data_IF_465142763090
#
_entry.id   IF_465142763090
#
_cell.length_a   1.000
_cell.length_b   1.000
_cell.length_c   1.000
_cell.angle_alpha   90.00
_cell.angle_beta   90.00
_cell.angle_gamma   90.00
#
_symmetry.space_group_name_H-M   'P 1'
#
loop_
_entity.id
_entity.type
_entity.pdbx_description
1 polymer ?
#
# COMPACT_ATOMS: atom_id res chain seq x y z
N UNK A 1 -21.65 2.83 20.22
CA UNK A 1 -21.96 2.60 21.61
C UNK A 1 -20.63 1.91 21.95
N UNK A 2 -20.14 2.31 23.08
CA UNK A 2 -18.60 1.73 23.65
C UNK A 2 -19.19 1.22 25.38
N UNK A 3 -18.10 0.23 25.11
CA UNK A 3 -17.99 -1.03 26.09
C UNK A 3 -17.98 -0.63 27.74
N UNK A 4 -17.91 -0.88 28.72
CA UNK A 4 -17.68 -0.31 29.80
C UNK A 4 -16.38 -0.98 30.00
N UNK A 5 -15.60 -1.79 29.77
CA UNK A 5 -14.02 -2.67 29.75
C UNK A 5 -13.41 -1.86 28.89
N UNK A 6 -13.88 -0.69 27.63
CA UNK A 6 -12.96 0.04 27.36
C UNK A 6 -12.24 1.00 27.83
N UNK A 7 -11.03 0.93 27.58
CA UNK A 7 -10.51 2.11 28.45
C UNK A 7 -10.21 3.47 27.09
N UNK A 8 -10.51 4.48 27.76
CA UNK A 8 -10.06 5.45 27.32
C UNK A 8 -9.76 6.91 27.32
N UNK A 9 -8.90 7.29 27.10
CA UNK A 9 -8.14 8.71 27.48
C UNK A 9 -9.29 9.62 27.76
N UNK A 10 -9.53 10.54 28.52
CA UNK A 10 -10.50 11.62 28.38
C UNK A 10 -9.86 12.26 27.25
N UNK A 11 -8.99 12.46 26.72
CA UNK A 11 -8.31 13.81 26.14
C UNK A 11 -8.73 13.34 24.71
N UNK A 12 -9.32 11.65 24.26
CA UNK A 12 -9.61 10.76 23.13
C UNK A 12 -10.57 12.06 22.57
N UNK A 13 -10.32 12.92 21.05
CA UNK A 13 -11.51 12.58 20.77
C UNK A 13 -12.53 11.63 19.71
N UNK A 14 -13.80 11.46 19.79
CA UNK A 14 -14.54 10.19 19.28
C UNK A 14 -15.48 11.02 18.81
N UNK A 15 -15.45 10.93 17.48
CA UNK A 15 -16.82 11.48 16.59
C UNK A 15 -18.20 10.51 16.62
N UNK A 16 -19.09 11.16 15.97
CA UNK A 16 -20.55 10.78 16.67
C UNK A 16 -20.67 9.29 15.76
N UNK A 17 -20.93 8.64 16.80
CA UNK A 17 -21.61 7.22 16.09
C UNK A 17 -20.68 6.47 16.13
N UNK A 18 -19.44 6.41 16.84
CA UNK A 18 -17.90 5.71 17.22
C UNK A 18 -18.62 4.58 17.98
N UNK A 19 -18.47 3.35 17.34
CA UNK A 19 -18.60 2.37 18.41
C UNK A 19 -16.74 1.70 19.13
N UNK A 20 -16.95 1.50 20.45
CA UNK A 20 -15.76 0.39 20.93
C UNK A 20 -15.60 -0.53 21.75
N UNK A 21 -15.48 -1.38 21.08
CA UNK A 21 -15.59 -3.10 21.69
C UNK A 21 -14.84 -3.38 23.09
N UNK A 22 -15.08 -4.29 23.92
CA UNK A 22 -14.20 -4.73 25.03
C UNK A 22 -13.03 -4.65 25.04
N UNK A 23 -11.93 -4.32 26.38
CA UNK A 23 -10.87 -4.29 26.19
C UNK A 23 -10.19 -3.33 25.65
N UNK A 24 -10.51 -2.69 24.46
CA UNK A 24 -9.49 -2.03 23.44
C UNK A 24 -8.94 -0.68 24.65
N UNK A 25 -8.24 -0.22 24.13
CA UNK A 25 -7.24 0.76 24.77
C UNK A 25 -6.90 1.77 23.91
N UNK A 26 -7.49 3.57 23.90
CA UNK A 26 -7.11 4.32 23.34
C UNK A 26 -6.62 5.89 23.96
N UNK A 27 -5.51 5.90 23.84
CA UNK A 27 -4.43 6.85 24.17
C UNK A 27 -5.04 8.40 23.79
N UNK A 28 -4.61 9.35 24.60
CA UNK A 28 -4.96 10.83 24.90
C UNK A 28 -5.13 11.53 23.67
N UNK A 29 -4.10 11.29 22.96
CA UNK A 29 -3.94 11.61 21.27
C UNK A 29 -4.22 11.13 19.60
N UNK A 30 -5.15 10.68 20.19
CA UNK A 30 -6.01 9.71 19.43
C UNK A 30 -7.43 10.42 19.02
N UNK A 31 -7.30 10.54 17.67
CA UNK A 31 -8.59 10.99 16.81
C UNK A 31 -9.64 9.74 15.90
N UNK A 32 -11.24 9.50 16.18
CA UNK A 32 -11.57 9.11 15.42
C UNK A 32 -12.81 9.68 15.08
N UNK A 33 -12.98 9.56 13.35
CA UNK A 33 -13.97 10.33 12.85
C UNK A 33 -15.09 9.18 12.54
N UNK A 34 -16.35 10.18 12.53
CA UNK A 34 -18.00 9.63 12.52
C UNK A 34 -18.19 8.59 11.85
N UNK A 35 -19.12 7.40 12.95
CA UNK A 35 -18.94 5.97 12.43
C UNK A 35 -18.21 4.96 11.93
N UNK A 36 -17.07 5.10 13.20
CA UNK A 36 -15.76 4.07 13.01
C UNK A 36 -16.23 3.12 13.89
N UNK A 37 -15.94 2.33 13.49
CA UNK A 37 -15.90 0.51 14.66
C UNK A 37 -14.87 0.33 14.98
N UNK A 38 -14.33 0.20 15.90
CA UNK A 38 -13.09 -0.36 16.63
C UNK A 38 -13.45 -1.96 17.49
N UNK A 39 -12.68 -2.70 16.98
CA UNK A 39 -12.94 -4.24 17.21
C UNK A 39 -12.08 -4.17 18.55
N UNK A 40 -12.55 -4.80 19.69
CA UNK A 40 -12.00 -5.79 20.74
C UNK A 40 -10.43 -5.81 21.18
N UNK A 41 -9.71 -5.58 21.71
CA UNK A 41 -8.58 -5.40 22.39
C UNK A 41 -7.46 -4.69 20.97
N UNK A 42 -8.20 -3.70 20.85
CA UNK A 42 -7.77 -2.75 19.90
C UNK A 42 -6.84 -1.60 20.72
N UNK A 43 -5.64 -1.88 20.26
CA UNK A 43 -4.68 -1.04 20.91
C UNK A 43 -4.35 0.60 19.95
N UNK A 44 -4.89 1.62 20.03
CA UNK A 44 -4.49 3.22 19.65
C UNK A 44 -3.58 4.02 20.68
N UNK A 45 -2.70 4.05 20.02
CA UNK A 45 -1.42 4.83 21.09
C UNK A 45 -0.27 5.85 20.00
N UNK A 46 -0.30 6.75 20.82
CA UNK A 46 0.69 8.18 20.26
C UNK A 46 -0.80 8.72 19.73
N UNK A 47 -0.14 9.45 18.31
CA UNK A 47 -0.62 10.48 17.89
C UNK A 47 -1.31 9.89 16.96
N UNK A 48 -2.46 9.38 16.78
CA UNK A 48 -3.05 8.76 15.68
C UNK A 48 -4.31 9.27 15.20
N UNK A 49 -4.56 9.45 13.40
CA UNK A 49 -6.19 9.97 13.42
C UNK A 49 -6.40 8.72 12.82
N UNK A 50 -7.79 8.70 12.85
CA UNK A 50 -8.46 7.20 12.15
C UNK A 50 -9.71 8.15 11.49
N UNK A 51 -10.30 8.04 10.10
CA UNK A 51 -11.23 8.84 9.51
C UNK A 51 -12.18 8.25 9.93
N UNK A 52 -13.64 8.89 9.29
CA UNK A 52 -14.61 8.19 9.24
C UNK A 52 -15.36 7.19 8.64
N UNK A 53 -16.59 6.42 8.94
CA UNK A 53 -16.77 4.72 8.67
C UNK A 53 -15.67 3.91 8.57
N UNK A 54 -14.49 4.08 9.59
CA UNK A 54 -13.85 2.87 9.23
C UNK A 54 -13.88 1.32 9.94
N UNK A 55 -13.26 0.63 9.42
CA UNK A 55 -13.16 -0.56 10.67
C UNK A 55 -12.13 -0.69 10.87
N UNK A 56 -11.51 -1.29 12.30
CA UNK A 56 -10.63 -1.79 12.82
C UNK A 56 -11.06 -2.80 13.92
N UNK A 57 -10.62 -3.80 13.11
CA UNK A 57 -10.36 -5.46 13.37
C UNK A 57 -10.21 -5.41 14.72
N UNK A 58 -10.06 -6.73 15.35
CA UNK A 58 -9.88 -7.42 16.80
C UNK A 58 -8.56 -7.79 16.78
N UNK A 59 -7.75 -6.94 17.88
CA UNK A 59 -6.50 -6.99 18.62
C UNK A 59 -5.38 -6.19 17.04
N UNK A 60 -5.78 -4.95 16.48
CA UNK A 60 -5.21 -4.24 15.56
C UNK A 60 -4.33 -3.46 16.75
N UNK A 61 -3.23 -3.02 16.56
CA UNK A 61 -2.24 -1.99 16.82
C UNK A 61 -1.74 -0.85 16.27
N UNK A 62 -2.22 0.35 16.59
CA UNK A 62 -1.69 1.35 15.66
C UNK A 62 -1.24 2.79 16.17
N UNK A 63 -0.05 3.15 15.60
CA UNK A 63 0.48 4.26 16.35
C UNK A 63 1.49 3.29 17.71
N UNK A 64 1.64 2.04 17.08
CA UNK A 64 3.25 1.94 18.09
C UNK A 64 4.57 2.08 17.81
N UNK A 65 5.28 2.14 18.48
CA UNK A 65 6.66 2.87 19.05
C UNK A 65 7.02 2.50 17.55
N UNK A 66 8.08 2.90 16.73
CA UNK A 66 8.86 2.05 15.59
C UNK A 66 9.73 1.10 15.74
N UNK A 67 9.80 0.13 14.98
CA UNK A 67 11.38 -1.46 15.37
C UNK A 67 12.18 -0.59 14.44
N UNK A 68 12.91 0.89 14.67
CA UNK A 68 13.87 1.40 14.25
C UNK A 68 14.54 1.73 15.49
N UNK A 69 15.91 1.41 15.92
CA UNK A 69 17.10 1.83 16.52
C UNK A 69 17.23 3.01 17.15
N UNK A 70 17.30 3.77 15.48
CA UNK A 70 17.06 5.75 15.36
C UNK A 70 15.85 6.14 15.86
N UNK A 71 15.02 5.63 16.35
CA UNK A 71 13.52 6.30 16.96
C UNK A 71 13.91 6.52 18.05
N UNK A 72 13.86 8.12 18.11
CA UNK A 72 13.93 8.87 19.52
C UNK A 72 12.45 9.33 19.77
N UNK A 73 11.91 8.92 21.27
CA UNK A 73 10.74 9.43 21.64
C UNK A 73 10.72 11.08 22.27
N UNK A 74 9.59 11.38 22.16
CA UNK A 74 9.00 12.81 22.47
C UNK A 74 8.84 13.78 21.17
N UNK A 75 9.29 12.82 19.90
CA UNK A 75 8.66 14.15 18.59
C UNK A 75 7.69 13.72 18.41
N UNK A 76 6.97 15.23 17.67
CA UNK A 76 5.36 14.65 17.15
C UNK A 76 5.23 14.06 15.91
N UNK A 77 5.47 12.39 16.36
CA UNK A 77 4.80 11.79 14.81
C UNK A 77 3.47 11.20 15.44
N UNK A 78 3.03 10.58 13.69
CA UNK A 78 2.01 9.68 14.34
C UNK A 78 1.53 8.90 12.96
N UNK A 79 0.52 7.88 13.38
CA UNK A 79 -0.49 7.70 12.13
C UNK A 79 -1.32 8.17 11.54
N UNK A 80 -1.78 8.50 10.20
CA UNK A 80 -3.36 8.70 9.61
C UNK A 80 -3.88 7.92 8.95
N UNK A 81 -5.02 7.58 9.38
CA UNK A 81 -5.92 6.81 8.43
C UNK A 81 -7.03 7.68 7.67
N UNK A 82 -7.35 7.37 6.57
CA UNK A 82 -8.39 8.14 5.84
C UNK A 82 -9.42 7.06 6.25
N UNK A 83 -10.78 7.65 4.77
CA UNK A 83 -12.34 7.45 5.39
C UNK A 83 -12.36 5.58 5.21
N UNK A 84 -13.41 5.54 5.36
CA UNK A 84 -14.00 3.98 4.85
C UNK A 84 -13.05 2.88 4.85
N UNK A 85 -11.76 2.90 5.20
CA UNK A 85 -10.67 2.04 5.43
C UNK A 85 -10.86 1.03 6.35
N UNK A 86 -10.88 -0.34 5.78
CA UNK A 86 -11.10 -1.56 6.53
C UNK A 86 -9.63 -1.99 7.17
N UNK A 87 -9.42 -1.83 8.21
CA UNK A 87 -8.17 -2.92 9.07
C UNK A 87 -8.63 -4.20 9.98
N UNK A 88 -8.33 -5.24 8.93
CA UNK A 88 -7.85 -6.33 10.14
C UNK A 88 -7.26 -6.66 11.20
N UNK A 89 -8.08 -7.72 11.40
CA UNK A 89 -7.48 -8.77 12.83
C UNK A 89 -5.73 -9.05 13.08
N UNK A 90 -5.42 -7.71 14.05
CA UNK A 90 -3.93 -8.34 14.09
C UNK A 90 -2.88 -7.94 13.40
N UNK A 91 -3.55 -6.55 12.50
CA UNK A 91 -2.74 -5.89 11.68
C UNK A 91 -1.72 -4.96 13.02
N UNK A 92 -0.85 -4.25 12.66
CA UNK A 92 0.21 -3.34 13.07
C UNK A 92 0.62 -2.54 12.28
N UNK A 93 0.43 -0.79 12.84
CA UNK A 93 0.78 -0.30 11.80
C UNK A 93 1.58 1.32 13.07
N UNK A 94 3.12 1.15 12.65
CA UNK A 94 3.62 1.66 13.50
C UNK A 94 4.03 3.51 13.16
N UNK A 95 4.01 4.35 13.54
CA UNK A 95 4.05 5.76 13.89
C UNK A 95 5.64 6.09 12.98
N UNK A 96 6.03 7.38 12.46
CA UNK A 96 6.74 7.85 11.99
C UNK A 96 7.88 8.44 12.64
N UNK A 97 8.69 8.22 11.77
CA UNK A 97 10.41 8.49 12.82
C UNK A 97 11.08 10.27 12.48
N UNK A 98 10.03 10.82 11.94
CA UNK A 98 10.79 11.96 11.33
C UNK A 98 9.69 13.01 12.20
N UNK A 99 10.25 13.90 12.66
CA UNK A 99 9.80 15.12 13.53
C UNK A 99 8.33 15.57 12.14
N UNK A 100 7.00 15.65 12.93
CA UNK A 100 5.68 16.28 11.82
C UNK A 100 5.33 15.35 10.78
N UNK A 101 6.13 14.03 10.74
CA UNK A 101 5.70 13.20 9.59
C UNK A 101 4.41 12.74 9.89
N UNK A 102 3.56 11.64 9.24
CA UNK A 102 2.87 10.81 10.11
C UNK A 102 2.79 9.54 8.90
N UNK A 103 3.04 8.16 9.55
CA UNK A 103 3.06 6.57 8.75
C UNK A 103 1.35 7.09 8.52
N UNK A 104 0.73 6.75 6.60
CA UNK A 104 0.15 7.41 6.32
C UNK A 104 -0.95 6.17 5.39
N UNK A 105 -2.01 5.75 5.26
CA UNK A 105 -2.87 5.21 4.91
C UNK A 105 -4.15 5.87 4.50
N UNK A 106 -4.43 5.58 3.00
CA UNK A 106 -5.41 6.51 2.13
C UNK A 106 -7.14 6.01 2.63
N UNK A 107 -7.67 6.48 1.79
CA UNK A 107 -8.84 6.37 1.40
C UNK A 107 -9.44 4.37 1.29
N UNK A 108 -10.77 4.25 1.69
CA UNK A 108 -11.32 3.06 1.22
C UNK A 108 -10.37 1.95 0.69
N UNK A 109 -9.01 1.55 1.93
CA UNK A 109 -7.68 0.46 1.90
C UNK A 109 -8.74 -0.62 2.87
N UNK A 110 -7.97 -1.73 1.85
CA UNK A 110 -8.64 -3.00 2.66
C UNK A 110 -6.98 -3.77 2.75
N UNK A 111 -6.66 -3.79 4.56
CA UNK A 111 -5.80 -4.33 5.23
C UNK A 111 -5.98 -5.11 5.76
N UNK A 112 -5.62 -6.30 5.21
CA UNK A 112 -5.83 -7.73 5.72
C UNK A 112 -5.28 -8.07 6.96
N UNK A 113 -5.84 -9.10 7.27
CA UNK A 113 -5.61 -9.81 8.83
C UNK A 113 -3.83 -10.07 8.96
N UNK A 114 -2.93 -9.29 10.26
CA UNK A 114 -1.92 -9.90 10.55
C UNK A 114 -0.80 -8.98 9.37
N UNK A 115 -1.14 -8.13 8.44
CA UNK A 115 -0.43 -7.56 7.81
C UNK A 115 0.72 -6.05 8.56
N UNK A 116 1.46 -6.04 8.28
CA UNK A 116 2.34 -4.83 9.18
C UNK A 116 2.61 -3.84 8.31
N UNK A 117 2.24 -2.37 8.62
CA UNK A 117 2.91 -1.31 7.97
C UNK A 117 3.60 -0.10 8.89
N UNK A 118 5.06 -0.68 8.59
CA UNK A 118 6.35 -0.17 9.44
C UNK A 118 6.36 1.59 9.09
N UNK A 119 6.80 2.24 9.98
CA UNK A 119 7.27 3.90 10.21
C UNK A 119 7.21 4.33 8.90
N UNK A 120 6.98 5.32 8.68
CA UNK A 120 6.70 6.38 7.38
C UNK A 120 6.71 5.88 6.25
N UNK A 121 5.71 4.94 6.18
CA UNK A 121 5.08 4.52 5.08
C UNK A 121 3.99 5.70 4.26
N UNK A 122 3.87 5.61 3.00
CA UNK A 122 2.61 6.07 2.21
C UNK A 122 1.49 5.21 1.33
N UNK A 123 0.70 4.67 2.15
CA UNK A 123 -0.61 3.87 1.05
C UNK A 123 -1.32 4.67 0.77
N UNK A 124 -1.61 4.37 -0.35
CA UNK A 124 -2.66 5.52 -1.12
C UNK A 124 -4.10 4.80 -0.85
N UNK A 125 -5.39 5.62 -1.86
CA UNK A 125 -6.43 5.29 -1.68
C UNK A 125 -6.67 3.46 -2.29
N UNK A 126 -7.72 2.84 -1.87
CA UNK A 126 -7.77 1.61 -2.49
C UNK A 126 -7.06 0.81 -2.66
N UNK A 127 -6.35 0.79 -2.00
CA UNK A 127 -4.65 -0.03 -1.32
C UNK A 127 -5.25 -1.53 -0.55
N UNK A 128 -4.95 -2.41 -1.19
CA UNK A 128 -5.44 -3.82 -0.89
C UNK A 128 -3.75 -4.51 -0.57
N UNK A 129 -3.61 -4.42 1.03
CA UNK A 129 -2.69 -5.38 1.92
C UNK A 129 -3.52 -6.46 1.95
N UNK A 130 -2.88 -8.12 1.64
CA UNK A 130 -3.77 -9.52 1.37
C UNK A 130 -2.57 -10.27 2.42
N UNK A 131 -3.52 -10.52 3.42
CA UNK A 131 -3.23 -11.42 4.73
C UNK A 131 -1.93 -11.76 4.80
N UNK A 132 -0.59 -10.80 6.03
CA UNK A 132 0.46 -11.30 6.48
C UNK A 132 1.52 -10.37 5.17
N UNK A 133 1.12 -9.33 4.74
CA UNK A 133 1.73 -8.35 3.72
C UNK A 133 2.51 -7.65 4.63
N UNK A 134 4.17 -7.49 4.38
CA UNK A 134 4.77 -6.52 5.07
C UNK A 134 5.44 -5.38 4.51
N UNK A 135 4.98 -4.23 5.03
CA UNK A 135 6.00 -3.05 4.33
C UNK A 135 6.82 -2.46 5.42
N UNK A 136 7.95 -2.64 4.89
CA UNK A 136 9.19 -1.99 5.51
C UNK A 136 9.87 -0.51 5.84
N UNK A 137 9.96 0.12 6.33
CA UNK A 137 10.07 1.65 6.52
C UNK A 137 10.36 2.57 4.81
N UNK A 138 9.71 3.51 5.01
CA UNK A 138 9.62 4.53 3.91
C UNK A 138 8.91 3.97 2.41
N UNK A 139 7.90 2.29 2.95
CA UNK A 139 7.67 2.61 1.80
C UNK A 139 6.34 3.23 0.88
N UNK A 140 6.59 3.19 -0.28
CA UNK A 140 5.20 3.91 -1.02
C UNK A 140 4.53 2.93 -1.89
N UNK A 141 3.29 2.94 -1.55
CA UNK A 141 1.89 2.20 -2.45
C UNK A 141 1.34 3.32 -3.06
N UNK A 142 1.17 3.28 -4.12
CA UNK A 142 0.39 4.00 -4.72
C UNK A 142 -1.02 3.89 -5.10
N UNK A 143 -2.04 4.82 -5.06
CA UNK A 143 -3.36 4.24 -5.67
C UNK A 143 -4.02 2.83 -6.17
N UNK A 144 -4.42 1.99 -5.55
CA UNK A 144 -5.37 0.98 -6.54
C UNK A 144 -4.48 -0.45 -6.54
N UNK A 145 -3.28 -0.31 -5.42
CA UNK A 145 -2.44 -1.08 -6.07
C UNK A 145 -2.65 -2.55 -4.88
N UNK A 146 -2.08 -3.57 -5.24
CA UNK A 146 -2.30 -4.69 -4.27
C UNK A 146 -1.37 -5.44 -4.43
N UNK A 147 -0.98 -5.46 -2.43
CA UNK A 147 0.60 -6.51 -2.44
C UNK A 147 -0.50 -7.49 -1.81
N UNK A 148 -0.16 -8.86 -2.31
CA UNK A 148 -0.38 -10.26 -2.57
C UNK A 148 0.20 -10.53 -0.85
N UNK A 149 -0.64 -11.76 -0.13
CA UNK A 149 -0.19 -12.54 1.12
C UNK A 149 1.51 -13.30 1.41
N UNK A 150 1.76 -12.77 2.45
CA UNK A 150 3.00 -13.23 2.54
C UNK A 150 3.78 -12.43 1.64
N UNK A 151 3.85 -11.26 1.84
CA UNK A 151 4.87 -10.48 0.53
C UNK A 151 5.57 -9.41 1.88
N UNK A 152 7.01 -9.49 1.35
CA UNK A 152 7.61 -8.84 1.98
C UNK A 152 8.31 -7.31 1.17
N UNK A 153 7.89 -6.06 1.21
CA UNK A 153 8.44 -4.96 0.56
C UNK A 153 9.45 -4.14 1.17
N UNK A 154 10.61 -4.06 1.03
CA UNK A 154 11.95 -3.79 1.05
C UNK A 154 11.84 -2.10 1.63
N UNK A 155 12.68 -1.86 2.29
CA UNK A 155 12.79 0.24 2.78
C UNK A 155 12.51 0.60 1.08
N UNK A 156 12.05 1.89 1.12
CA UNK A 156 11.92 3.07 0.12
C UNK A 156 11.59 2.13 -0.83
N UNK A 157 11.29 1.02 -1.12
CA UNK A 157 10.47 0.96 -2.38
C UNK A 157 9.52 1.28 -2.63
N UNK A 158 8.91 1.46 -3.77
CA UNK A 158 7.84 1.96 -4.53
C UNK A 158 7.07 0.82 -5.21
N UNK A 159 5.34 1.22 -4.64
CA UNK A 159 4.88 0.01 -5.67
C UNK A 159 3.44 1.01 -6.03
N UNK A 160 3.84 1.73 -7.55
CA UNK A 160 2.87 2.31 -8.32
C UNK A 160 1.65 2.03 -8.51
N UNK A 161 0.62 2.70 -9.10
CA UNK A 161 -0.92 2.71 -9.07
C UNK A 161 -1.62 1.39 -9.71
N UNK A 162 -2.26 1.12 -9.43
CA UNK A 162 -2.85 0.00 -9.81
C UNK A 162 -1.39 -1.14 -10.61
N UNK A 163 -0.73 -1.18 -9.89
CA UNK A 163 0.63 -2.41 -9.51
C UNK A 163 -0.30 -3.78 -8.67
N UNK A 164 0.09 -5.17 -9.03
CA UNK A 164 -0.33 -6.06 -8.46
C UNK A 164 0.90 -7.14 -8.19
N UNK A 165 1.50 -7.09 -7.22
CA UNK A 165 2.39 -8.07 -6.00
C UNK A 165 1.71 -9.03 -6.06
N UNK A 166 2.12 -10.88 -6.70
CA UNK A 166 1.26 -11.34 -6.08
C UNK A 166 2.22 -12.03 -5.14
N UNK A 167 1.48 -12.84 -4.25
CA UNK A 167 1.97 -13.48 -2.83
C UNK A 167 3.53 -14.31 -2.58
N UNK A 168 4.06 -14.45 -1.63
CA UNK A 168 5.25 -15.16 -1.12
C UNK A 168 6.11 -14.34 -1.96
N UNK A 169 5.84 -12.88 -2.81
CA UNK A 169 7.01 -12.07 -3.44
C UNK A 169 8.27 -11.49 -2.53
N UNK A 170 9.40 -11.43 -2.61
CA UNK A 170 9.76 -10.63 -2.11
C UNK A 170 10.61 -8.96 -3.23
N UNK A 171 10.19 -7.87 -2.40
CA UNK A 171 10.34 -6.94 -3.49
C UNK A 171 11.27 -5.97 -2.87
N UNK A 172 12.32 -6.02 -3.68
CA UNK A 172 13.78 -5.06 -3.45
C UNK A 172 14.08 -4.16 -4.56
N UNK A 173 12.96 -3.89 -5.22
CA UNK A 173 12.86 -3.08 -6.04
C UNK A 173 11.51 -2.31 -6.63
N UNK A 174 11.64 -0.62 -7.47
CA UNK A 174 10.28 -0.37 -7.66
C UNK A 174 9.12 -1.20 -8.86
N UNK A 175 8.25 -1.18 -8.22
CA UNK A 175 7.14 -2.21 -9.26
C UNK A 175 6.70 -0.61 -9.85
N UNK A 176 6.93 -0.68 -11.12
CA UNK A 176 5.75 0.48 -12.20
C UNK A 176 4.06 0.34 -12.07
N UNK A 177 3.91 1.52 -12.14
CA UNK A 177 2.39 1.62 -12.59
C UNK A 177 1.50 0.14 -13.30
N UNK A 178 0.64 -0.40 -13.30
CA UNK A 178 0.31 -0.85 -13.80
C UNK A 178 0.63 -2.78 -14.20
N UNK A 179 1.44 -3.10 -13.40
CA UNK A 179 2.42 -3.89 -13.69
C UNK A 179 1.89 -5.08 -12.52
N UNK A 180 2.26 -6.39 -12.81
CA UNK A 180 1.83 -7.30 -12.26
C UNK A 180 3.10 -8.19 -12.06
N UNK A 181 3.74 -8.23 -10.83
CA UNK A 181 5.08 -8.91 -9.91
C UNK A 181 4.55 -10.01 -9.67
N UNK A 182 5.64 -11.07 -9.18
CA UNK A 182 5.50 -12.02 -8.77
C UNK A 182 7.08 -12.32 -8.33
N UNK A 183 7.53 -13.14 -7.36
CA UNK A 183 8.82 -13.80 -7.05
C UNK A 183 9.68 -13.54 -5.97
N UNK A 184 10.78 -14.08 -5.80
CA UNK A 184 12.18 -13.86 -4.86
C UNK A 184 13.31 -13.93 -5.69
N UNK A 185 13.76 -12.69 -5.94
CA UNK A 185 13.55 -11.37 -5.82
C UNK A 185 11.71 -11.33 -7.07
N UNK A 186 11.03 -10.20 -6.37
CA UNK A 186 9.89 -9.91 -7.67
C UNK A 186 10.49 -9.16 -9.56
N UNK A 187 10.01 -9.74 -9.96
CA UNK A 187 10.01 -9.85 -11.64
C UNK A 187 8.47 -9.36 -12.54
N UNK A 188 8.44 -8.42 -13.11
CA UNK A 188 7.38 -8.18 -13.81
C UNK A 188 7.25 -9.60 -15.10
N UNK A 189 5.45 -10.00 -14.62
CA UNK A 189 5.12 -10.72 -15.05
C UNK A 189 4.13 -10.38 -16.39
N UNK A 190 3.29 -9.64 -16.41
CA UNK A 190 2.12 -8.76 -17.01
C UNK A 190 1.45 -7.37 -16.89
N UNK A 191 0.80 -7.30 -17.59
CA UNK A 191 -0.25 -5.65 -17.08
C UNK A 191 -1.07 -6.24 -16.08
N UNK A 192 -1.72 -5.84 -15.38
CA UNK A 192 -2.90 -5.86 -14.46
C UNK A 192 -4.09 -5.51 -15.15
N UNK A 193 -4.67 -6.09 -16.40
CA UNK A 193 -5.73 -5.43 -17.20
C UNK A 193 -6.76 -6.03 -16.42
N UNK A 194 -7.01 -6.68 -15.84
CA UNK A 194 -8.42 -7.44 -14.72
C UNK A 194 -8.50 -6.27 -14.15
N UNK A 195 -7.14 -5.47 -12.82
CA UNK A 195 -7.13 -4.38 -11.97
C UNK A 195 -8.26 -3.20 -12.63
N UNK A 196 -7.56 -2.77 -13.53
CA UNK A 196 -7.68 -1.93 -14.79
C UNK A 196 -8.95 -2.02 -15.04
N UNK A 197 -9.21 -3.17 -15.23
CA UNK A 197 -11.20 -3.26 -16.28
C UNK A 197 -11.95 -2.89 -14.75
N UNK A 198 -11.94 -3.50 -13.93
CA UNK A 198 -12.42 -3.88 -12.80
C UNK A 198 -12.36 -1.79 -12.37
N UNK A 199 -11.53 -0.84 -12.47
CA UNK A 199 -11.34 0.20 -12.39
C UNK A 199 -12.44 1.00 -13.81
N UNK A 200 -12.80 0.46 -14.18
CA UNK A 200 -13.55 1.34 -15.00
C UNK A 200 -12.42 2.14 -16.87
N UNK A 201 -11.47 1.60 -16.14
CA UNK A 201 -10.40 1.75 -17.65
C UNK A 201 -10.61 2.09 -18.90
N UNK A 202 -10.51 2.35 -20.08
CA UNK A 202 -11.14 1.86 -21.26
C UNK A 202 -10.00 0.86 -22.07
N UNK A 203 -10.32 0.15 -22.99
CA UNK A 203 -9.65 -1.12 -23.51
C UNK A 203 -8.87 -0.40 -24.11
N UNK A 204 -8.72 0.94 -24.82
CA UNK A 204 -7.97 2.10 -25.69
C UNK A 204 -6.59 2.46 -24.98
N UNK A 205 -6.88 2.60 -23.56
CA UNK A 205 -6.05 3.22 -22.71
C UNK A 205 -5.13 1.36 -21.89
N UNK A 206 -5.78 0.38 -21.86
CA UNK A 206 -5.34 -0.56 -21.56
C UNK A 206 -4.17 -1.22 -22.22
N UNK A 207 -5.20 -0.96 -23.72
CA UNK A 207 -3.59 -1.61 -24.64
C UNK A 207 -2.49 -0.95 -24.73
N UNK A 208 -2.58 0.54 -24.53
CA UNK A 208 -1.62 1.76 -24.52
C UNK A 208 -0.69 1.30 -23.39
N UNK A 209 -1.02 0.86 -22.56
CA UNK A 209 -0.45 0.30 -21.47
C UNK A 209 0.59 -1.18 -21.62
N UNK A 210 -0.26 -1.93 -22.42
CA UNK A 210 0.01 -3.36 -22.80
C UNK A 210 1.16 -2.98 -23.88
N UNK A 211 1.00 -2.33 -25.15
CA UNK A 211 2.50 -1.87 -25.82
C UNK A 211 3.59 -1.35 -25.41
N UNK A 212 3.32 -0.25 -24.48
CA UNK A 212 4.31 0.17 -23.51
C UNK A 212 4.91 -1.16 -22.53
N UNK A 213 4.23 -1.84 -22.52
CA UNK A 213 4.79 -2.80 -21.32
C UNK A 213 5.70 -3.81 -22.01
N UNK A 214 5.04 -4.54 -23.76
CA UNK A 214 6.09 -5.16 -24.64
C UNK A 214 7.37 -4.27 -24.89
N UNK A 215 7.64 -3.30 -25.19
CA UNK A 215 8.63 -2.27 -25.62
C UNK A 215 9.46 -2.25 -24.55
N UNK A 216 9.44 -2.44 -22.89
CA UNK A 216 10.11 -2.23 -21.78
C UNK A 216 10.19 -3.34 -21.51
N UNK A 217 9.95 -4.66 -21.49
CA UNK A 217 9.99 -5.80 -20.61
C UNK A 217 10.14 -6.86 -21.92
N UNK A 218 9.47 -6.35 -23.24
CA UNK A 218 9.31 -8.02 -23.96
C UNK A 218 10.19 -7.64 -25.18
N UNK A 219 10.75 -6.51 -25.56
CA UNK A 219 11.24 -6.28 -26.61
C UNK A 219 12.76 -7.09 -27.18
N UNK A 220 13.47 -7.31 -25.95
CA UNK A 220 14.42 -7.45 -25.80
C UNK A 220 15.74 -6.48 -25.26
N UNK A 221 15.42 -5.33 -25.61
CA UNK A 221 16.19 -4.28 -25.39
C UNK A 221 16.59 -3.63 -24.10
N UNK A 222 17.30 -3.04 -24.05
CA UNK A 222 18.02 -2.40 -23.08
C UNK A 222 17.12 -1.04 -22.36
N UNK A 223 17.13 -1.25 -20.57
CA UNK A 223 16.04 -0.26 -20.42
C UNK A 223 16.23 1.12 -21.03
N UNK A 224 17.91 1.80 -21.27
CA UNK A 224 18.40 3.07 -21.36
C UNK A 224 17.92 3.06 -22.94
N UNK A 225 17.49 2.07 -23.62
CA UNK A 225 16.75 2.19 -25.22
C UNK A 225 15.17 1.93 -25.16
N UNK A 226 14.72 1.24 -24.46
CA UNK A 226 13.30 1.10 -24.07
C UNK A 226 12.69 1.87 -23.77
N UNK A 227 12.97 2.79 -22.33
CA UNK A 227 11.93 4.06 -22.40
C UNK A 227 12.13 4.71 -23.16
N UNK A 228 13.40 5.41 -23.58
CA UNK A 228 13.28 6.91 -24.61
C UNK A 228 12.11 5.85 -25.93
N UNK A 229 11.99 4.83 -26.91
CA UNK A 229 11.45 4.45 -27.24
C UNK A 229 9.93 4.38 -26.57
N UNK A 230 9.07 4.23 -25.86
CA UNK A 230 8.15 4.20 -25.08
C UNK A 230 7.64 5.86 -25.18
N UNK A 231 8.67 6.16 -24.63
CA UNK A 231 8.23 8.19 -24.72
C UNK A 231 8.04 8.57 -26.24
N UNK A 232 8.59 8.44 -27.03
CA UNK A 232 8.44 8.78 -28.41
C UNK A 232 7.04 7.96 -29.36
N UNK A 233 7.14 6.74 -29.13
CA UNK A 233 5.52 6.27 -29.56
C UNK A 233 4.35 6.59 -28.69
N UNK A 234 4.81 6.07 -27.52
CA UNK A 234 3.42 6.13 -26.50
C UNK A 234 3.41 7.08 -25.44
N UNK A 235 4.41 7.78 -25.22
CA UNK A 235 3.88 9.07 -24.35
C UNK A 235 3.25 9.88 -24.09
N UNK A 236 2.10 10.28 -25.14
CA UNK A 236 1.38 11.36 -25.55
C UNK A 236 -0.02 10.13 -24.72
N UNK A 237 0.07 9.21 -24.26
CA UNK A 237 -0.92 8.62 -23.37
C UNK A 237 -0.91 8.56 -22.10
N UNK A 238 -2.19 9.30 -21.49
CA UNK A 238 -1.75 9.92 -20.33
C UNK A 238 -1.40 8.48 -19.35
N UNK A 239 -2.24 7.23 -19.40
CA UNK A 239 -1.63 6.46 -18.42
C UNK A 239 0.33 5.85 -18.46
N UNK A 240 0.18 6.10 -19.91
CA UNK A 240 2.16 6.07 -20.21
C UNK A 240 2.73 6.87 -19.56
N UNK A 241 2.24 8.04 -20.12
CA UNK A 241 2.77 9.27 -18.87
C UNK A 241 3.22 9.19 -17.93
N UNK A 242 2.28 8.72 -17.06
CA UNK A 242 2.42 8.21 -15.55
C UNK A 242 3.54 6.97 -15.22
N UNK A 243 3.39 5.63 -16.61
CA UNK A 243 4.37 4.65 -16.18
C UNK A 243 6.00 5.16 -16.30
N UNK A 244 6.08 5.83 -17.41
CA UNK A 244 7.20 6.84 -17.35
C UNK A 244 8.11 7.90 -16.97
N UNK A 245 6.91 8.65 -15.83
CA UNK A 245 7.49 9.42 -15.06
C UNK A 245 7.68 8.65 -13.98
N UNK A 246 7.03 7.83 -12.80
CA UNK A 246 7.64 6.71 -12.48
C UNK A 246 8.61 5.90 -12.57
N UNK A 247 8.85 5.50 -13.63
CA UNK A 247 10.16 5.00 -14.61
C UNK A 247 11.27 5.96 -13.49
N UNK A 248 11.41 7.21 -14.43
CA UNK A 248 12.14 8.04 -14.39
C UNK A 248 12.34 8.82 -12.82
N UNK A 249 11.92 8.82 -12.14
CA UNK A 249 11.90 9.08 -10.82
C UNK A 249 12.30 8.16 -9.71
N UNK A 250 12.54 7.02 -10.34
CA UNK A 250 13.02 5.68 -9.49
C UNK A 250 14.29 5.69 -8.83
N UNK A 251 14.34 5.96 -7.33
CA UNK A 251 15.91 6.16 -7.40
C UNK A 251 16.77 4.65 -6.96
N UNK A 252 15.72 3.27 -6.65
CA UNK A 252 16.10 1.99 -6.56
C UNK A 252 16.44 1.26 -7.69
N UNK A 253 15.77 2.19 -8.68
CA UNK A 253 15.50 0.89 -10.21
C UNK A 253 14.30 -0.01 -10.16
N UNK A 254 13.55 0.28 -11.27
CA UNK A 254 12.50 -1.11 -11.26
C UNK A 254 13.19 -2.19 -11.55
N UNK A 255 11.95 -3.36 -11.30
CA UNK A 255 12.27 -4.32 -11.44
C UNK A 255 12.66 -4.93 -13.14
N UNK A 256 12.82 -5.96 -13.17
CA UNK A 256 13.64 -6.49 -14.53
C UNK A 256 12.65 -7.76 -14.84
N UNK A 257 11.95 -8.33 -16.06
CA UNK A 257 11.81 -9.08 -16.63
C UNK A 257 13.02 -10.44 -15.67
N UNK A 258 11.99 -11.50 -15.67
CA UNK A 258 12.67 -13.07 -15.10
C UNK A 258 13.28 -13.54 -16.51
N UNK A 259 14.63 -13.63 -17.11
CA UNK A 259 14.96 -13.72 -17.93
C UNK A 259 15.16 -15.69 -18.08
N UNK A 260 14.85 -15.80 -17.37
CA UNK A 260 14.61 -17.74 -17.13
C UNK A 260 13.59 -18.29 -17.73
N UNK A 261 12.43 -17.81 -17.56
CA UNK A 261 11.18 -17.82 -18.50
C UNK A 261 10.71 -17.22 -19.70
N UNK A 262 11.24 -17.78 -20.80
CA UNK A 262 10.58 -17.85 -21.90
C UNK A 262 9.20 -17.00 -22.34
N UNK A 263 8.73 -16.59 -23.11
CA UNK A 263 7.64 -15.62 -23.19
C UNK A 263 6.79 -16.72 -22.86
N UNK A 264 6.26 -15.58 -21.39
CA UNK A 264 5.01 -16.46 -20.95
C UNK A 264 3.52 -16.07 -22.15
N UNK A 265 2.82 -17.13 -22.32
CA UNK A 265 1.79 -17.25 -22.41
C UNK A 265 0.98 -16.39 -21.57
N UNK A 266 -0.01 -15.42 -22.40
CA UNK A 266 -0.70 -15.05 -21.21
C UNK A 266 -1.85 -15.55 -20.98
N UNK A 267 -1.92 -15.90 -19.94
CA UNK A 267 -3.14 -16.84 -19.39
C UNK A 267 -3.45 -15.93 -18.90
N UNK A 268 -4.84 -15.87 -19.28
CA UNK A 268 -5.85 -14.99 -18.98
C UNK A 268 -6.35 -16.16 -17.78
N UNK A 269 -5.73 -15.97 -16.92
CA UNK A 269 -6.19 -16.58 -15.39
C UNK A 269 -6.92 -15.65 -14.99
N UNK A 270 -8.64 -16.60 -15.14
CA UNK A 270 -9.88 -15.95 -15.23
C UNK A 270 -10.22 -16.53 -13.19
N UNK A 271 -9.89 -15.40 -12.85
CA UNK A 271 -10.33 -15.53 -10.87
C UNK A 271 -11.43 -14.65 -10.95
#
# INVERSE_FOLDING_TARGET
MIHPSAVIDPRAELGANVSVAPYSVIGPDVRIGDGTEIGAHVVLEGRVAIGARCRIGHGAVIGGVPQDFKYREGIPVGVRIGDETVIREHVTIHRATREGMDTRVGDHCLVMATSHIAHDCAVGNHVILINYAGLTGHVVVEDRATVGGLTGVGPFARIGAFAYVGGCSKVNKDIPPFVMAVGTPATARAVNVIGMRRAGIDAASRRAVQSAFRILYLSGLAPATALPRVKGELGQHPLVAQLIAFIEASKLGVISRDRRRGPAEIEETTL
#
